data_IF_549546363460
#
_entry.id   IF_549546363460
#
_cell.length_a   1.000
_cell.length_b   1.000
_cell.length_c   1.000
_cell.angle_alpha   90.00
_cell.angle_beta   90.00
_cell.angle_gamma   90.00
#
_symmetry.space_group_name_H-M   'P 1'
#
loop_
_entity.id
_entity.type
_entity.pdbx_description
1 polymer ?
#
# COMPACT_ATOMS: atom_id res chain seq x y z
N UNK A 1 16.70 -14.26 26.15
CA UNK A 1 16.62 -15.13 25.26
C UNK A 1 14.78 -14.68 24.24
N UNK A 2 14.67 -14.21 23.75
CA UNK A 2 13.07 -13.13 23.31
C UNK A 2 12.98 -14.67 21.49
N UNK A 3 12.40 -15.20 22.30
CA UNK A 3 11.62 -16.68 21.15
C UNK A 3 11.40 -15.98 19.94
N UNK A 4 12.18 -16.52 18.51
CA UNK A 4 11.39 -16.52 17.54
C UNK A 4 10.30 -16.66 16.99
N UNK A 5 9.17 -16.50 16.70
CA UNK A 5 8.00 -16.83 16.20
C UNK A 5 7.97 -17.08 14.87
N UNK A 6 7.74 -18.44 14.80
CA UNK A 6 7.85 -19.10 13.41
C UNK A 6 7.36 -18.26 12.26
N UNK A 7 6.74 -16.95 12.18
CA UNK A 7 5.87 -16.06 11.00
C UNK A 7 6.81 -14.87 10.96
N UNK A 8 7.80 -14.85 11.58
CA UNK A 8 9.29 -13.59 11.03
C UNK A 8 9.71 -13.51 10.01
N UNK A 9 8.81 -13.31 8.64
CA UNK A 9 9.23 -13.70 6.91
C UNK A 9 9.07 -12.83 6.83
N UNK A 10 10.07 -11.67 6.00
CA UNK A 10 9.64 -10.52 4.81
C UNK A 10 8.68 -10.46 4.21
N UNK A 11 8.26 -11.87 3.74
CA UNK A 11 6.48 -11.46 2.49
C UNK A 11 5.99 -11.23 3.77
N UNK A 12 5.26 -11.76 5.12
CA UNK A 12 4.41 -11.70 5.48
C UNK A 12 3.81 -10.34 5.76
N UNK A 13 5.05 -9.02 5.97
CA UNK A 13 4.41 -7.59 5.99
C UNK A 13 4.65 -7.18 4.67
N UNK A 14 5.68 -7.86 3.74
CA UNK A 14 5.14 -6.74 2.32
C UNK A 14 4.29 -7.23 1.50
N UNK A 15 4.23 -8.65 1.34
CA UNK A 15 2.26 -8.76 0.57
C UNK A 15 0.98 -8.35 1.24
N UNK A 16 0.97 -8.13 2.56
CA UNK A 16 -0.22 -7.25 2.94
C UNK A 16 0.17 -5.70 2.15
N UNK A 17 1.27 -5.36 2.89
CA UNK A 17 1.69 -3.82 2.55
C UNK A 17 1.19 -3.53 1.19
N UNK A 18 1.51 -4.61 0.30
CA UNK A 18 1.29 -4.11 -1.33
C UNK A 18 -0.55 -4.16 -1.43
N UNK A 19 -0.99 -5.20 -0.62
CA UNK A 19 -2.45 -5.71 -1.35
C UNK A 19 -3.35 -4.78 -0.67
N UNK A 20 -3.23 -4.20 0.22
CA UNK A 20 -4.00 -3.02 1.32
C UNK A 20 -4.25 -1.98 0.47
N UNK A 21 -2.82 -1.24 -0.09
CA UNK A 21 -3.57 0.01 -1.72
C UNK A 21 -3.82 -0.25 -2.52
N UNK A 22 -3.24 -1.49 -3.09
CA UNK A 22 -4.40 -1.96 -4.46
C UNK A 22 -5.58 -2.14 -3.97
N UNK A 23 -5.90 -2.84 -2.81
CA UNK A 23 -7.23 -3.29 -2.66
C UNK A 23 -8.17 -1.75 -2.48
N UNK A 24 -7.78 -0.62 -1.11
CA UNK A 24 -7.88 0.23 -1.65
C UNK A 24 -8.55 0.61 -2.91
N UNK A 25 -7.31 0.79 -3.80
CA UNK A 25 -7.87 1.76 -5.30
C UNK A 25 -9.06 0.59 -5.78
N UNK A 26 -9.12 -0.88 -5.93
CA UNK A 26 -9.71 -0.98 -6.44
C UNK A 26 -11.02 -1.20 -5.77
N UNK A 27 -11.58 -0.98 -4.28
CA UNK A 27 -12.53 -0.64 -3.93
C UNK A 27 -13.05 0.77 -4.32
N UNK A 28 -12.42 1.89 -4.03
CA UNK A 28 -12.55 3.18 -4.76
C UNK A 28 -13.19 3.20 -5.98
N UNK A 29 -11.81 2.55 -6.78
CA UNK A 29 -12.80 2.24 -8.68
C UNK A 29 -14.30 1.74 -8.89
N UNK A 30 -14.54 0.62 -8.04
CA UNK A 30 -15.54 -0.21 -8.21
C UNK A 30 -16.53 0.74 -7.67
N UNK A 31 -16.50 1.56 -6.19
CA UNK A 31 -17.48 2.56 -6.06
C UNK A 31 -17.91 3.60 -6.83
N UNK A 32 -16.98 4.10 -7.10
CA UNK A 32 -17.07 5.77 -7.93
C UNK A 32 -16.85 5.35 -9.25
N UNK A 33 -16.20 4.39 -10.31
CA UNK A 33 -16.22 4.43 -11.25
C UNK A 33 -16.96 2.92 -12.34
N UNK A 34 -17.70 3.41 -12.81
CA UNK A 34 -18.58 2.28 -13.81
C UNK A 34 -17.43 1.69 -15.11
N UNK A 35 -16.72 2.31 -15.51
CA UNK A 35 -16.07 2.36 -16.28
C UNK A 35 -14.81 1.34 -16.11
N UNK A 36 -13.75 0.74 -17.56
CA UNK A 36 -12.46 -0.06 -17.34
C UNK A 36 -11.64 0.38 -16.42
N UNK A 37 -10.64 -0.30 -15.63
CA UNK A 37 -9.37 0.27 -14.71
C UNK A 37 -8.44 0.70 -15.75
N UNK A 38 -8.36 0.40 -16.68
CA UNK A 38 -7.30 1.10 -17.38
C UNK A 38 -7.81 2.61 -17.68
N UNK A 39 -9.33 3.07 -18.24
CA UNK A 39 -9.63 4.17 -18.33
C UNK A 39 -9.72 5.21 -16.65
N UNK A 40 -9.90 4.82 -15.81
CA UNK A 40 -9.74 4.99 -14.75
C UNK A 40 -8.46 5.59 -14.31
N UNK A 41 -7.22 4.45 -14.62
CA UNK A 41 -5.87 4.73 -14.46
C UNK A 41 -5.88 6.33 -15.32
N UNK A 42 -5.98 6.22 -17.06
CA UNK A 42 -5.86 7.42 -17.66
C UNK A 42 -6.26 8.40 -17.07
N UNK A 43 -7.49 8.50 -16.64
CA UNK A 43 -8.26 9.92 -16.58
C UNK A 43 -7.97 10.54 -15.16
N UNK A 44 -7.69 9.95 -14.15
CA UNK A 44 -6.89 10.07 -12.58
C UNK A 44 -5.82 10.59 -12.72
N UNK A 45 -5.00 10.15 -13.73
CA UNK A 45 -3.52 10.25 -13.66
C UNK A 45 -3.55 12.16 -14.47
N UNK A 46 -4.15 11.94 -15.68
CA UNK A 46 -4.38 13.25 -16.02
C UNK A 46 -4.91 14.47 -15.05
N UNK A 47 -5.51 14.06 -14.50
CA UNK A 47 -5.89 15.16 -13.29
C UNK A 47 -5.74 15.14 -11.91
N UNK A 48 -4.38 14.09 -12.10
CA UNK A 48 -3.16 14.19 -10.72
C UNK A 48 -3.89 13.98 -9.36
N UNK A 49 -4.78 13.05 -9.47
CA UNK A 49 -6.30 13.25 -8.29
C UNK A 49 -5.12 11.28 -8.02
N UNK A 50 -5.01 10.49 -9.38
CA UNK A 50 -4.75 9.23 -9.14
C UNK A 50 -3.53 9.43 -7.77
N UNK A 51 -2.63 9.74 -7.48
CA UNK A 51 -1.68 10.24 -6.69
C UNK A 51 -2.15 10.24 -5.45
N UNK A 52 -3.56 11.23 -5.43
CA UNK A 52 -4.08 11.04 -3.94
C UNK A 52 -4.96 10.29 -3.65
N UNK A 53 -5.71 9.52 -4.20
CA UNK A 53 -6.04 8.23 -4.13
C UNK A 53 -4.82 7.13 -3.31
N UNK A 54 -4.26 6.65 -4.53
CA UNK A 54 -3.19 6.06 -3.88
C UNK A 54 -2.31 6.20 -2.36
N UNK A 55 -2.11 7.84 -2.21
CA UNK A 55 -1.54 8.27 -0.55
C UNK A 55 -3.32 7.64 0.29
N UNK A 56 -4.34 8.29 0.04
CA UNK A 56 -5.37 7.94 1.26
C UNK A 56 -5.33 6.38 1.09
N UNK A 57 -4.86 5.20 -0.14
CA UNK A 57 -5.05 4.23 0.29
C UNK A 57 -3.60 3.17 0.73
N UNK A 58 -2.98 4.12 1.21
CA UNK A 58 -1.66 4.16 1.20
C UNK A 58 -1.47 3.80 3.78
N UNK A 59 -2.31 4.69 4.02
CA UNK A 59 -2.26 5.51 5.53
C UNK A 59 -2.76 4.34 6.07
N UNK A 60 -3.75 3.15 5.70
CA UNK A 60 -3.66 1.77 6.57
C UNK A 60 -2.79 1.44 7.10
N UNK A 61 -1.90 1.07 5.54
CA UNK A 61 -0.33 0.21 5.36
C UNK A 61 0.13 0.53 6.56
N UNK A 62 0.46 2.52 6.99
CA UNK A 62 0.73 2.86 8.15
C UNK A 62 0.55 2.37 9.69
N UNK A 63 -0.95 1.72 9.34
CA UNK A 63 -1.54 1.51 10.72
C UNK A 63 -1.01 -0.27 10.92
N UNK A 64 -1.12 -0.87 9.63
CA UNK A 64 -0.44 -2.31 9.69
C UNK A 64 0.84 -2.62 10.16
N UNK A 65 1.78 -1.52 9.64
CA UNK A 65 3.10 -1.42 10.31
C UNK A 65 3.57 -1.13 11.50
N UNK A 66 2.44 -0.30 12.50
CA UNK A 66 2.10 0.10 13.55
C UNK A 66 1.54 -1.34 14.69
N UNK A 67 0.62 -2.21 14.50
CA UNK A 67 0.20 -3.47 14.32
C UNK A 67 1.30 -4.63 14.76
N UNK A 68 2.34 -4.36 13.71
CA UNK A 68 3.38 -5.45 13.42
C UNK A 68 4.39 -5.28 14.47
N UNK A 69 4.60 -4.05 14.66
CA UNK A 69 5.53 -3.38 15.99
C UNK A 69 5.25 -4.11 17.20
N UNK A 70 3.78 -3.90 17.65
CA UNK A 70 3.21 -4.10 18.73
C UNK A 70 3.06 -5.59 19.08
N UNK A 71 2.78 -6.13 17.76
CA UNK A 71 3.16 -7.69 17.91
C UNK A 71 4.16 -8.34 18.42
N UNK A 72 5.62 -7.96 18.25
CA UNK A 72 6.95 -7.82 18.62
C UNK A 72 7.66 -8.85 16.85
N UNK A 73 6.57 -8.31 15.88
CA UNK A 73 6.78 -9.01 14.31
C UNK A 73 8.12 -7.74 13.84
N UNK A 74 9.36 -7.55 13.90
CA UNK A 74 10.05 -6.46 13.86
C UNK A 74 10.40 -6.76 12.10
N UNK A 75 10.54 -7.70 11.49
CA UNK A 75 10.78 -8.34 9.88
C UNK A 75 9.69 -8.22 9.23
N UNK A 76 8.31 -8.72 9.92
CA UNK A 76 7.23 -7.98 8.87
C UNK A 76 7.08 -6.52 8.60
N UNK A 77 7.49 -5.76 9.65
CA UNK A 77 7.27 -4.06 10.16
C UNK A 77 8.16 -3.53 8.98
N UNK A 78 9.65 -4.14 8.51
CA UNK A 78 10.33 -3.92 7.93
C UNK A 78 10.00 -4.16 6.10
N UNK A 79 9.20 -5.11 6.07
CA UNK A 79 8.48 -5.86 5.21
C UNK A 79 7.33 -4.60 4.34
N UNK A 80 6.72 -4.15 5.49
CA UNK A 80 5.43 -2.84 5.25
C UNK A 80 6.42 -1.56 4.91
N UNK A 81 6.92 -1.45 5.56
CA UNK A 81 8.06 -0.14 5.54
C UNK A 81 8.21 0.01 3.87
N UNK A 82 8.95 -1.20 3.64
CA UNK A 82 9.39 -1.19 2.26
C UNK A 82 8.38 -1.05 1.28
N UNK A 83 7.56 -2.09 1.56
CA UNK A 83 6.37 -1.52 0.42
C UNK A 83 5.61 -0.23 0.29
N UNK A 84 5.58 0.20 1.45
CA UNK A 84 5.27 2.19 1.44
C UNK A 84 6.39 2.58 0.55
N UNK A 85 7.40 2.39 1.11
CA UNK A 85 8.33 3.07 0.37
C UNK A 85 8.53 3.42 -1.10
N UNK A 86 8.39 2.01 -1.63
CA UNK A 86 8.56 1.33 -2.99
C UNK A 86 6.69 2.39 -3.73
N UNK A 87 6.01 1.95 -2.92
CA UNK A 87 4.29 2.55 -3.43
C UNK A 87 4.53 4.36 -3.22
N UNK A 88 5.31 4.99 -2.45
CA UNK A 88 5.74 6.00 -2.28
C UNK A 88 6.38 6.46 -3.56
N UNK A 89 7.62 6.21 -3.83
CA UNK A 89 8.26 5.99 -5.23
C UNK A 89 7.00 5.82 -6.54
N UNK A 90 6.59 5.22 -6.51
CA UNK A 90 5.46 5.18 -8.17
C UNK A 90 4.43 6.54 -7.94
N UNK A 91 3.54 6.86 -6.94
CA UNK A 91 3.36 7.75 -6.19
C UNK A 91 3.79 8.75 -6.66
N UNK A 92 5.37 8.96 -6.19
CA UNK A 92 6.03 10.28 -7.14
C UNK A 92 6.50 10.04 -8.38
N UNK A 93 6.56 9.09 -8.75
CA UNK A 93 6.31 8.97 -10.38
C UNK A 93 5.37 9.43 -10.83
N UNK A 94 4.34 9.46 -10.68
CA UNK A 94 3.26 9.04 -11.72
C UNK A 94 2.65 11.04 -11.06
N UNK A 95 2.99 11.83 -9.91
CA UNK A 95 2.66 12.73 -9.54
C UNK A 95 3.24 13.68 -10.97
N UNK A 96 4.79 13.32 -10.99
CA UNK A 96 5.30 14.02 -12.34
C UNK A 96 5.74 13.90 -13.68
N UNK A 97 5.41 12.71 -13.47
CA UNK A 97 5.25 12.08 -15.37
C UNK A 97 3.75 12.66 -15.68
#
# INVERSE_FOLDING_TARGET
MKTRKPYDTLPAGFIPGLLIPVAGLAIFWSARYHGGFFEFLGDFQRLNTLSKILSLATIPNLLLFFIFIWTDRTFSARGVIFATLVLALVMLVLKFA
#
